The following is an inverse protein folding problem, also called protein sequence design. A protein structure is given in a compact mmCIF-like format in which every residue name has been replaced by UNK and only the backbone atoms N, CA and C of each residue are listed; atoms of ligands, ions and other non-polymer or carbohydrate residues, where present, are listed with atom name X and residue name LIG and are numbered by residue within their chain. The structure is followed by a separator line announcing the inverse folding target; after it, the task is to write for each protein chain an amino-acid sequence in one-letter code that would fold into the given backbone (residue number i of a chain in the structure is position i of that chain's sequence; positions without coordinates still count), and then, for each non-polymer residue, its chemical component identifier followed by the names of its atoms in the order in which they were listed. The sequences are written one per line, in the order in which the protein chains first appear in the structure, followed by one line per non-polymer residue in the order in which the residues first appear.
data_IF_654969727077
#
_entry.id   IF_654969727077
#
_cell.length_a   1.000
_cell.length_b   1.000
_cell.length_c   1.000
_cell.angle_alpha   90.00
_cell.angle_beta   90.00
_cell.angle_gamma   90.00
#
_symmetry.space_group_name_H-M   'P 1'
#
loop_
_entity.id
_entity.type
_entity.pdbx_description
1 polymer ?
#
# COMPACT_ATOMS: atom_id res chain seq x y z
N UNK A 1 19.98 8.97 -22.34
CA UNK A 1 19.07 8.41 -21.42
C UNK A 1 18.04 9.26 -21.23
N UNK A 2 16.73 8.47 -21.12
CA UNK A 2 15.19 8.98 -21.09
C UNK A 2 14.70 8.64 -19.48
N UNK A 3 14.48 9.22 -18.75
CA UNK A 3 13.96 8.73 -17.35
C UNK A 3 12.51 9.30 -17.58
N UNK A 4 11.33 8.42 -17.44
CA UNK A 4 10.03 8.69 -17.53
C UNK A 4 9.29 8.02 -16.14
N UNK A 5 8.44 8.57 -15.57
CA UNK A 5 7.34 8.03 -14.43
C UNK A 5 5.82 7.97 -15.21
N UNK A 6 5.57 6.76 -15.20
CA UNK A 6 4.97 6.26 -16.15
C UNK A 6 3.04 6.03 -15.60
N UNK A 7 3.33 5.19 -14.28
CA UNK A 7 2.58 5.51 -13.37
C UNK A 7 2.94 5.90 -11.71
N UNK A 8 2.39 5.81 -10.83
CA UNK A 8 2.28 5.92 -9.27
C UNK A 8 0.79 5.62 -8.49
N UNK A 9 1.51 4.78 -8.03
CA UNK A 9 -0.12 4.26 -7.27
C UNK A 9 0.17 3.59 -5.24
N UNK A 10 -0.13 3.51 -5.04
CA UNK A 10 -0.88 2.46 -3.51
C UNK A 10 -1.03 1.08 -3.87
N UNK A 11 -0.15 0.74 -2.68
CA UNK A 11 -0.27 -1.10 -2.30
C UNK A 11 -0.96 -1.05 -1.35
N UNK A 12 -2.46 -1.34 -1.30
CA UNK A 12 -3.04 -1.45 0.62
C UNK A 12 -2.62 -2.91 1.10
N UNK A 13 -1.75 -3.51 0.58
CA UNK A 13 -1.74 -5.14 1.41
C UNK A 13 -0.52 -6.04 0.75
N UNK A 14 -0.74 -6.92 1.07
CA UNK A 14 0.30 -8.19 0.50
C UNK A 14 0.18 -7.89 -1.30
N UNK A 15 1.37 -8.13 -1.76
CA UNK A 15 1.47 -7.83 -3.66
C UNK A 15 2.68 -9.06 -3.94
N UNK A 16 2.49 -8.23 -5.46
CA UNK A 16 3.39 -9.57 -6.05
C UNK A 16 5.42 -9.71 -5.26
N UNK A 17 5.33 -7.76 -5.06
CA UNK A 17 6.79 -7.98 -4.47
C UNK A 17 7.26 -8.23 -3.30
N UNK A 18 6.15 -7.98 -2.11
CA UNK A 18 6.29 -8.58 -0.70
C UNK A 18 5.06 -8.67 -0.01
N UNK A 19 5.18 -8.97 0.89
CA UNK A 19 3.85 -9.43 1.94
C UNK A 19 3.27 -7.84 2.73
N UNK A 20 3.54 -6.92 2.28
CA UNK A 20 3.42 -5.29 3.21
C UNK A 20 2.85 -4.74 2.08
N UNK A 21 2.33 -3.59 2.19
CA UNK A 21 1.22 -1.83 1.77
C UNK A 21 2.43 -1.15 1.07
N UNK A 22 2.55 -0.91 0.14
CA UNK A 22 3.82 0.32 0.19
C UNK A 22 3.26 1.34 -1.43
N UNK A 23 3.70 2.03 -1.45
CA UNK A 23 3.97 3.02 -2.64
C UNK A 23 4.78 2.53 -3.78
N UNK A 24 4.60 2.63 -5.16
CA UNK A 24 5.12 1.92 -6.58
C UNK A 24 4.68 3.17 -7.25
N UNK A 25 5.82 3.61 -7.87
CA UNK A 25 5.85 3.97 -8.78
C UNK A 25 6.82 3.04 -9.92
N UNK A 26 5.76 2.88 -11.27
CA UNK A 26 6.60 2.33 -12.22
C UNK A 26 7.14 3.50 -13.64
N UNK A 27 8.42 3.32 -13.90
CA UNK A 27 9.23 4.10 -14.92
C UNK A 27 9.66 3.76 -15.64
N UNK A 28 9.90 4.21 -16.99
CA UNK A 28 10.16 3.57 -18.42
C UNK A 28 11.50 4.23 -18.32
N UNK A 29 13.01 3.24 -18.31
CA UNK A 29 14.62 3.96 -18.52
C UNK A 29 15.03 3.41 -19.63
N UNK A 30 16.09 4.25 -20.47
CA UNK A 30 16.71 4.26 -21.60
C UNK A 30 17.92 4.13 -21.20
N UNK A 31 18.94 3.39 -20.65
CA UNK A 31 20.25 3.55 -20.06
C UNK A 31 20.70 2.82 -19.53
N UNK A 32 21.23 2.68 -18.11
CA UNK A 32 21.79 2.43 -17.14
C UNK A 32 21.08 2.14 -15.93
N UNK A 33 20.16 0.83 -15.87
CA UNK A 33 19.06 0.85 -14.88
C UNK A 33 19.56 0.75 -13.97
N UNK A 34 20.41 -0.02 -14.21
CA UNK A 34 21.06 -0.33 -12.65
C UNK A 34 21.76 1.17 -11.51
N UNK A 35 22.11 2.20 -12.33
CA UNK A 35 22.72 2.77 -11.81
C UNK A 35 21.56 4.09 -11.35
N UNK A 36 20.50 3.78 -11.89
CA UNK A 36 19.52 5.05 -11.47
C UNK A 36 18.96 4.32 -10.47
N UNK A 37 18.58 2.83 -10.52
CA UNK A 37 18.09 2.35 -9.40
C UNK A 37 18.69 2.69 -7.93
N UNK A 38 19.98 2.32 -8.27
CA UNK A 38 21.05 2.67 -6.80
C UNK A 38 20.97 4.38 -5.80
N UNK A 39 20.48 4.82 -7.47
CA UNK A 39 20.48 6.69 -7.18
C UNK A 39 19.14 6.65 -6.47
N UNK A 40 18.16 6.38 -7.03
CA UNK A 40 16.74 6.17 -6.45
C UNK A 40 16.68 5.81 -5.22
N UNK A 41 17.10 4.67 -4.83
CA UNK A 41 17.38 4.09 -3.68
C UNK A 41 17.63 5.26 -2.61
N UNK A 42 19.00 5.66 -2.66
CA UNK A 42 19.77 6.68 -2.08
C UNK A 42 18.97 7.70 -1.62
N UNK A 43 18.19 8.43 -3.16
CA UNK A 43 17.16 9.35 -2.60
C UNK A 43 16.12 9.04 -1.52
N UNK A 44 15.48 8.01 -2.48
CA UNK A 44 14.16 7.58 -1.30
C UNK A 44 14.68 7.46 0.52
N UNK A 45 16.07 6.82 0.54
CA UNK A 45 16.36 7.07 2.46
C UNK A 45 16.86 8.39 2.69
N UNK A 46 17.36 9.54 2.28
CA UNK A 46 17.27 10.50 2.92
C UNK A 46 16.19 11.56 2.51
N UNK A 47 14.61 11.39 1.67
CA UNK A 47 13.46 12.02 2.01
C UNK A 47 12.83 10.70 3.06
N UNK A 48 13.08 10.23 3.25
CA UNK A 48 12.44 9.30 4.76
C UNK A 48 13.42 9.65 5.83
N UNK A 49 14.67 9.82 5.85
CA UNK A 49 15.21 10.24 7.30
C UNK A 49 14.90 11.69 7.19
N UNK A 50 14.09 12.33 5.88
CA UNK A 50 13.72 13.88 6.44
C UNK A 50 12.08 14.00 7.12
N UNK A 51 11.42 13.01 6.94
CA UNK A 51 10.11 13.15 7.21
C UNK A 51 9.76 11.90 8.35
N UNK A 52 11.13 11.28 9.21
CA UNK A 52 10.72 10.66 10.02
C UNK A 52 10.44 9.11 9.98
N UNK A 53 10.10 8.65 8.49
CA UNK A 53 10.20 6.98 8.44
C UNK A 53 11.09 5.97 7.72
N UNK A 54 11.82 6.27 8.88
CA UNK A 54 13.13 5.50 8.83
C UNK A 54 13.35 4.15 8.76
N UNK A 55 11.95 3.63 9.06
CA UNK A 55 11.87 2.13 9.37
C UNK A 55 11.78 1.86 8.15
N UNK A 56 11.04 2.09 7.11
CA UNK A 56 10.43 1.90 5.51
C UNK A 56 11.76 1.21 5.08
N UNK A 57 10.97 0.39 4.11
CA UNK A 57 12.08 -0.46 3.17
C UNK A 57 12.05 0.01 1.62
N UNK A 58 12.92 -0.21 1.03
CA UNK A 58 12.59 -0.16 -0.30
C UNK A 58 12.73 -1.81 -1.04
N UNK A 59 12.09 -1.84 -2.15
CA UNK A 59 12.54 -2.79 -3.25
C UNK A 59 11.78 -2.09 -4.61
N UNK A 60 12.45 -2.90 -5.50
CA UNK A 60 12.07 -2.97 -6.76
C UNK A 60 12.22 -4.25 -7.67
N UNK A 61 12.28 -4.06 -9.15
CA UNK A 61 12.15 -4.40 -9.75
C UNK A 61 12.25 -4.68 -11.29
N UNK A 62 13.55 -4.51 -12.30
CA UNK A 62 13.89 -4.16 -13.41
C UNK A 62 13.17 -5.06 -14.52
N UNK A 63 12.93 -4.70 -15.67
CA UNK A 63 12.46 -5.63 -16.96
C UNK A 63 12.87 -4.64 -17.97
N UNK A 64 12.98 -4.99 -18.95
CA UNK A 64 13.13 -4.40 -20.74
C UNK A 64 12.25 -2.83 -20.19
N UNK A 65 13.31 -1.85 -21.08
CA UNK A 65 13.08 -0.49 -20.91
C UNK A 65 12.29 0.12 -19.40
N UNK A 66 12.16 -0.62 -18.39
CA UNK A 66 11.86 0.16 -17.18
C UNK A 66 12.46 -0.64 -15.73
N UNK A 67 11.29 -0.19 -14.88
CA UNK A 67 11.69 -0.78 -13.36
C UNK A 67 10.18 -0.21 -12.40
N UNK A 68 9.63 -0.81 -11.73
CA UNK A 68 9.10 -0.96 -10.72
C UNK A 68 9.86 -0.31 -9.44
N UNK A 69 9.65 0.70 -8.95
CA UNK A 69 10.25 1.15 -7.54
C UNK A 69 9.03 1.20 -6.19
N UNK A 70 9.36 0.91 -5.45
CA UNK A 70 8.51 0.37 -4.30
C UNK A 70 8.98 0.70 -2.59
N UNK A 71 7.91 2.04 -2.25
CA UNK A 71 9.10 2.26 -0.70
C UNK A 71 7.76 1.28 0.40
N UNK A 72 7.99 0.87 1.42
CA UNK A 72 7.23 0.48 2.25
C UNK A 72 6.48 1.54 2.91
N UNK A 73 5.16 1.28 3.44
CA UNK A 73 4.18 2.51 4.24
C UNK A 73 3.43 1.60 5.50
N UNK A 74 2.89 2.57 6.43
CA UNK A 74 2.20 2.10 7.08
C UNK A 74 1.20 2.46 6.39
N UNK A 75 -0.34 1.81 6.42
CA UNK A 75 -1.36 1.91 5.94
C UNK A 75 -2.04 3.33 5.92
N UNK A 76 -1.88 3.90 7.10
CA UNK A 76 -2.38 5.29 7.46
C UNK A 76 -1.77 6.45 6.62
N UNK A 77 -0.84 6.13 5.70
CA UNK A 77 0.10 7.34 5.15
C UNK A 77 0.75 6.80 3.57
N UNK A 78 -0.37 6.06 3.00
CA UNK A 78 0.24 5.32 1.60
C UNK A 78 0.08 6.44 0.47
N UNK A 79 -0.80 7.30 0.56
CA UNK A 79 -0.30 8.92 -0.72
C UNK A 79 0.75 9.83 -0.02
N UNK A 80 0.96 9.88 1.11
CA UNK A 80 2.13 10.47 1.55
C UNK A 80 3.35 9.72 1.06
N UNK A 81 3.20 8.60 0.90
CA UNK A 81 4.50 8.16 0.63
C UNK A 81 4.48 7.69 -0.93
N UNK A 82 3.30 7.88 -1.74
CA UNK A 82 3.07 7.70 -2.82
C UNK A 82 3.94 9.11 -3.45
N UNK A 83 3.49 10.07 -2.66
CA UNK A 83 4.43 11.28 -2.76
C UNK A 83 5.53 12.10 -2.87
N UNK A 84 6.23 10.58 -1.54
CA UNK A 84 7.32 10.70 -1.36
C UNK A 84 8.60 10.36 -2.23
N UNK A 85 8.05 9.39 -2.57
CA UNK A 85 8.47 8.50 -4.02
C UNK A 85 8.56 8.99 -4.98
N UNK A 86 7.47 10.00 -5.54
CA UNK A 86 7.55 10.81 -6.31
C UNK A 86 8.81 12.19 -6.90
N UNK A 87 8.79 12.64 -4.81
CA UNK A 87 10.31 13.27 -5.15
C UNK A 87 11.18 12.66 -5.36
N UNK A 88 11.64 11.83 -4.68
CA UNK A 88 12.77 10.99 -4.84
C UNK A 88 12.97 10.56 -6.27
N UNK A 89 11.73 10.22 -6.58
CA UNK A 89 12.10 10.19 -8.42
C UNK A 89 12.94 10.92 -8.72
N UNK A 90 12.07 12.52 -8.51
CA UNK A 90 12.66 13.54 -9.10
C UNK A 90 14.36 14.43 -8.73
N UNK A 91 14.45 13.78 -8.06
CA UNK A 91 15.67 13.77 -7.63
C UNK A 91 16.86 13.18 -8.14
N UNK A 92 16.16 11.90 -8.51
CA UNK A 92 16.84 11.17 -9.18
C UNK A 92 17.56 11.44 -10.82
N UNK A 93 15.55 12.06 -10.97
CA UNK A 93 16.25 12.16 -12.77
C UNK A 93 17.19 13.44 -12.58
N UNK A 94 16.96 14.75 -11.74
CA UNK A 94 18.25 15.82 -11.95
C UNK A 94 19.78 15.62 -11.45
N UNK A 95 19.94 14.20 -10.56
CA UNK A 95 21.24 13.42 -10.77
C UNK A 95 21.60 13.11 -12.20
N UNK A 96 20.51 13.05 -12.92
CA UNK A 96 20.82 12.30 -14.54
C UNK A 96 20.52 13.42 -15.26
N UNK A 97 20.75 14.60 -15.11
CA UNK A 97 20.69 15.44 -15.96
C UNK A 97 18.92 16.18 -16.51
N UNK A 98 17.91 15.98 -15.95
CA UNK A 98 16.73 15.89 -16.36
C UNK A 98 16.00 16.35 -15.36
N UNK A 99 15.03 17.48 -15.87
CA UNK A 99 14.29 18.19 -14.87
C UNK A 99 14.92 18.92 -13.73
N UNK A 100 13.87 19.54 -12.94
CA UNK A 100 14.71 20.89 -11.85
C UNK A 100 15.06 19.68 -10.29
N UNK A 101 15.43 20.01 -9.67
CA UNK A 101 15.65 19.42 -8.41
C UNK A 101 14.50 19.82 -7.77
N UNK A 102 14.01 19.12 -6.42
CA UNK A 102 13.11 19.40 -5.64
C UNK A 102 13.81 20.04 -4.49
N UNK A 103 13.24 21.14 -3.91
CA UNK A 103 13.63 21.74 -3.13
C UNK A 103 13.30 21.52 -1.48
N UNK A 104 14.51 20.61 -1.13
CA UNK A 104 14.29 20.10 0.25
C UNK A 104 14.02 21.61 1.13
N UNK A 105 13.92 22.97 1.26
CA UNK A 105 12.99 23.82 2.10
C UNK A 105 11.66 23.88 1.74
N UNK A 106 11.11 23.53 0.45
CA UNK A 106 9.98 23.74 0.24
C UNK A 106 9.20 22.23 0.26
N UNK A 107 9.77 20.81 -0.12
CA UNK A 107 9.13 19.70 0.02
C UNK A 107 9.32 19.41 0.96
N UNK A 108 10.06 19.42 1.58
CA UNK A 108 10.10 18.87 3.63
C UNK A 108 8.91 19.14 3.90
N UNK A 109 8.82 20.96 4.35
CA UNK A 109 7.44 21.28 4.94
C UNK A 109 6.22 21.14 4.08
N UNK A 110 6.00 20.26 2.79
CA UNK A 110 5.00 20.20 2.25
C UNK A 110 4.24 18.82 2.38
N UNK A 111 5.64 17.42 2.65
CA UNK A 111 5.59 16.31 2.60
C UNK A 111 5.08 15.83 3.91
N UNK A 112 5.92 16.49 5.34
CA UNK A 112 5.08 16.45 6.33
C UNK A 112 3.85 17.07 6.58
N UNK A 113 3.57 17.96 6.11
CA UNK A 113 2.03 18.34 6.27
C UNK A 113 0.99 16.87 5.55
N UNK A 114 1.30 16.65 4.43
CA UNK A 114 0.61 15.43 4.11
C UNK A 114 0.80 14.28 4.54
N UNK A 115 1.58 13.65 5.28
CA UNK A 115 2.09 12.88 6.29
C UNK A 115 1.02 12.98 7.63
N UNK A 116 1.06 14.36 8.27
CA UNK A 116 0.33 14.69 9.23
C UNK A 116 -1.26 14.40 9.27
N UNK A 117 -1.33 15.17 7.92
CA UNK A 117 -3.25 14.99 7.15
C UNK A 117 -3.45 13.65 7.18
N UNK A 118 -2.95 12.69 6.68
CA UNK A 118 -3.28 11.26 6.59
C UNK A 118 -3.12 10.69 7.73
N UNK A 119 -2.18 10.58 8.11
CA UNK A 119 -2.15 10.07 9.59
C UNK A 119 -3.04 9.22 10.64
N UNK A 120 -3.58 8.13 10.33
CA UNK A 120 -4.56 7.57 11.62
C UNK A 120 -3.73 6.63 12.65
N UNK A 121 -3.74 6.97 13.45
CA UNK A 121 -3.20 6.09 14.79
C UNK A 121 -3.81 5.23 15.24
N UNK A 122 -5.38 5.34 15.18
CA UNK A 122 -6.56 4.72 15.24
C UNK A 122 -6.44 3.42 14.56
N UNK A 123 -6.39 3.70 13.47
CA UNK A 123 -5.97 2.73 12.43
C UNK A 123 -5.07 1.70 12.47
N UNK A 124 -3.77 2.11 12.68
CA UNK A 124 -2.42 1.03 12.85
C UNK A 124 -2.91 0.11 14.07
N UNK A 125 -3.51 1.21 15.62
CA UNK A 125 -3.65 0.42 16.88
C UNK A 125 -4.55 -0.55 16.56
N UNK A 126 -5.43 -0.35 15.42
CA UNK A 126 -6.50 -1.65 15.25
C UNK A 126 -6.17 -3.02 14.22
N UNK A 127 -5.05 -2.44 13.86
CA UNK A 127 -4.48 -2.73 12.86
C UNK A 127 -3.66 -4.04 13.65
N UNK A 128 -3.18 -3.96 14.60
CA UNK A 128 -1.77 -4.33 15.41
C UNK A 128 -2.39 -4.87 16.50
N UNK A 129 -3.67 -4.33 17.24
CA UNK A 129 -5.00 -5.54 17.99
C UNK A 129 -5.17 -6.26 16.71
N UNK A 130 -5.45 -6.18 15.97
CA UNK A 130 -6.40 -7.88 15.65
C UNK A 130 -5.23 -8.87 14.85
N UNK A 131 -4.04 -8.33 14.79
CA UNK A 131 -2.56 -8.59 14.19
C UNK A 131 -2.69 -9.85 15.66
N UNK A 132 -2.76 -9.63 16.68
CA UNK A 132 -2.68 -10.67 17.91
C UNK A 132 -3.12 -11.28 18.65
N UNK A 133 -4.88 -10.65 17.91
CA UNK A 133 -5.91 -11.43 18.41
C UNK A 133 -6.09 -12.56 17.39
N UNK A 134 -5.20 -12.62 16.10
CA UNK A 134 -5.70 -13.76 15.07
C UNK A 134 -7.02 -13.43 14.16
N UNK A 135 -7.58 -12.35 14.71
CA UNK A 135 -8.72 -11.92 13.93
C UNK A 135 -8.53 -11.28 12.33
N UNK A 136 -9.53 -11.70 11.40
CA UNK A 136 -9.07 -10.97 9.75
C UNK A 136 -9.43 -9.39 9.82
N UNK A 137 -8.40 -8.87 9.46
CA UNK A 137 -8.32 -7.05 9.62
C UNK A 137 -8.55 -7.11 7.67
N UNK A 138 -9.31 -6.26 7.22
CA UNK A 138 -9.78 -5.54 6.26
C UNK A 138 -9.65 -3.89 6.20
N UNK A 139 -9.21 -3.00 5.08
CA UNK A 139 -8.91 -1.81 5.05
C UNK A 139 -8.95 -1.45 3.64
N UNK A 140 -10.20 -0.38 3.29
CA UNK A 140 -9.95 0.50 2.30
C UNK A 140 -10.13 2.07 2.51
N UNK A 141 -10.30 2.93 1.71
CA UNK A 141 -10.88 4.72 1.90
C UNK A 141 -11.69 4.93 2.45
N UNK A 142 -12.77 3.77 2.29
CA UNK A 142 -14.33 3.93 3.14
C UNK A 142 -14.34 2.92 4.03
N UNK A 143 -14.41 1.96 4.23
CA UNK A 143 -14.01 0.83 5.34
C UNK A 143 -13.16 0.11 5.88
N UNK A 144 -13.40 0.17 7.03
CA UNK A 144 -12.45 -1.15 7.87
C UNK A 144 -13.25 -2.21 8.58
N UNK A 145 -12.61 -3.39 8.31
CA UNK A 145 -13.57 -4.36 8.90
C UNK A 145 -12.58 -5.63 9.71
N UNK A 146 -13.39 -6.05 10.51
CA UNK A 146 -13.01 -7.20 11.48
C UNK A 146 -13.68 -8.38 11.11
N UNK A 147 -13.27 -9.78 10.86
CA UNK A 147 -13.73 -10.84 10.38
C UNK A 147 -14.24 -11.05 9.14
N UNK A 148 -14.56 -11.81 9.07
CA UNK A 148 -15.22 -12.23 7.39
C UNK A 148 -16.88 -12.84 7.80
N UNK A 149 -18.03 -12.53 6.54
CA UNK A 149 -19.20 -13.03 6.28
C UNK A 149 -19.99 -12.74 7.70
N UNK A 150 -20.39 -13.35 8.14
CA UNK A 150 -21.31 -12.90 9.44
C UNK A 150 -20.59 -12.85 10.61
N UNK A 151 -19.03 -13.25 10.87
CA UNK A 151 -18.73 -12.36 12.18
C UNK A 151 -17.76 -11.55 11.42
N UNK A 152 -18.28 -10.50 10.27
CA UNK A 152 -17.16 -9.26 10.26
C UNK A 152 -18.00 -7.91 10.63
N UNK A 153 -17.68 -6.92 10.97
CA UNK A 153 -18.03 -5.45 11.27
C UNK A 153 -17.34 -4.48 10.84
N UNK A 154 -17.82 -3.95 10.03
CA UNK A 154 -17.28 -2.71 9.44
C UNK A 154 -17.04 -1.18 10.34
N UNK A 155 -16.55 -0.64 9.76
CA UNK A 155 -16.53 0.94 10.76
C UNK A 155 -15.63 1.77 9.26
N UNK A 156 -16.00 3.13 9.27
CA UNK A 156 -15.73 3.75 8.41
C UNK A 156 -14.49 4.27 9.28
N UNK A 157 -13.04 4.72 8.65
CA UNK A 157 -11.98 5.20 9.02
C UNK A 157 -11.60 6.38 10.03
N UNK A 158 -12.69 6.73 10.31
CA UNK A 158 -12.50 7.86 11.19
C UNK A 158 -13.45 7.88 12.95
N UNK A 159 -14.36 6.37 12.39
CA UNK A 159 -15.06 5.85 14.07
C UNK A 159 -14.39 4.94 14.28
N UNK A 160 -13.74 4.34 13.85
CA UNK A 160 -13.12 3.20 14.54
C UNK A 160 -13.25 2.95 15.98
N UNK A 161 -13.43 1.42 16.46
CA UNK A 161 -13.65 1.49 17.84
C UNK A 161 -12.15 1.18 18.98
N UNK A 162 -12.12 1.69 19.95
CA UNK A 162 -10.19 1.98 20.85
C UNK A 162 -10.56 0.11 20.77
N UNK A 163 -8.98 -0.17 20.43
CA UNK A 163 -9.09 -2.07 20.68
C UNK A 163 -9.03 -2.50 21.48
N UNK A 164 -9.71 -2.10 23.08
CA UNK A 164 -9.83 -2.37 24.47
C UNK A 164 -11.40 -2.43 24.23
N UNK A 165 -12.45 -1.67 23.37
CA UNK A 165 -13.70 -1.87 23.29
C UNK A 165 -14.31 -3.05 22.32
N UNK A 166 -13.43 -3.52 21.53
CA UNK A 166 -13.62 -4.56 20.68
C UNK A 166 -13.97 -6.02 21.53
N UNK A 167 -15.08 -6.81 20.78
CA UNK A 167 -15.03 -8.10 21.75
C UNK A 167 -14.26 -8.96 20.61
N UNK A 168 -12.99 -9.23 20.64
CA UNK A 168 -12.16 -10.05 19.01
C UNK A 168 -12.92 -11.36 18.98
N UNK A 169 -13.31 -11.83 20.13
CA UNK A 169 -14.17 -13.45 20.14
C UNK A 169 -15.52 -13.40 19.14
N UNK A 170 -15.93 -11.90 18.90
CA UNK A 170 -17.65 -12.36 17.79
C UNK A 170 -16.54 -12.01 16.42
N UNK A 171 -15.58 -12.00 16.39
CA UNK A 171 -14.56 -11.90 15.04
C UNK A 171 -13.80 -13.15 14.77
N UNK A 172 -14.11 -13.52 13.30
CA UNK A 172 -13.66 -14.73 12.88
C UNK A 172 -13.18 -14.94 11.50
N UNK A 173 -12.09 -15.75 10.73
CA UNK A 173 -12.63 -16.57 9.65
C UNK A 173 -13.36 -17.05 8.95
N UNK A 174 -14.27 -17.00 8.00
CA UNK A 174 -14.85 -18.26 8.20
C UNK A 174 -14.43 -18.88 6.43
N UNK A 175 -14.68 -20.22 5.58
CA UNK A 175 -13.88 -20.95 5.03
C UNK A 175 -14.42 -20.07 3.46
N UNK A 176 -12.92 -19.74 2.65
CA UNK A 176 -13.09 -18.65 1.36
C UNK A 176 -12.57 -19.63 0.55
N UNK A 177 -13.64 -19.33 -0.27
CA UNK A 177 -13.89 -19.65 -2.11
C UNK A 177 -13.51 -18.50 -2.96
N UNK A 178 -12.38 -18.50 -3.86
CA UNK A 178 -11.69 -17.56 -4.64
C UNK A 178 -11.50 -18.26 -5.94
N UNK A 179 -12.76 -17.24 -6.78
CA UNK A 179 -13.28 -17.05 -8.07
C UNK A 179 -12.21 -16.63 -8.85
N UNK A 180 -10.94 -17.12 -9.50
CA UNK A 180 -10.45 -15.77 -10.82
C UNK A 180 -10.48 -16.73 -12.01
N UNK A 181 -10.06 -15.57 -13.50
CA UNK A 181 -10.28 -16.01 -13.98
C UNK A 181 -10.59 -14.89 -15.50
N UNK A 182 -10.50 -15.24 -16.79
CA UNK A 182 -10.20 -13.74 -17.78
C UNK A 182 -11.79 -14.16 -18.19
N UNK A 183 -12.86 -14.74 -17.97
CA UNK A 183 -14.34 -15.30 -18.69
C UNK A 183 -14.81 -16.06 -17.14
N UNK A 184 -16.44 -15.56 -17.36
CA UNK A 184 -17.20 -16.63 -16.16
C UNK A 184 -16.81 -16.47 -15.04
N UNK A 185 -16.13 -15.54 -14.49
CA UNK A 185 -16.44 -15.79 -13.02
C UNK A 185 -17.11 -15.38 -12.56
N UNK A 186 -18.54 -14.66 -12.57
CA UNK A 186 -19.61 -14.37 -12.09
C UNK A 186 -20.79 -15.07 -12.34
N UNK A 187 -20.40 -16.21 -13.60
CA UNK A 187 -21.30 -16.80 -14.11
C UNK A 187 -21.01 -18.56 -12.57
N UNK A 188 -19.76 -18.47 -12.41
CA UNK A 188 -18.91 -19.64 -11.64
C UNK A 188 -19.58 -18.66 -10.06
N UNK A 189 -19.30 -18.28 -10.07
CA UNK A 189 -19.56 -17.67 -8.25
C UNK A 189 -21.08 -17.36 -8.02
N UNK A 190 -22.28 -17.17 -8.72
CA UNK A 190 -23.47 -17.74 -9.05
C UNK A 190 -23.89 -18.89 -8.78
N UNK A 191 -23.35 -19.93 -9.04
CA UNK A 191 -22.96 -21.48 -9.65
C UNK A 191 -22.94 -22.02 -7.98
N UNK A 192 -22.02 -21.50 -7.50
CA UNK A 192 -21.16 -21.97 -6.62
C UNK A 192 -21.82 -21.79 -5.08
N UNK A 193 -22.76 -20.10 -5.23
CA UNK A 193 -23.62 -19.73 -4.43
C UNK A 193 -24.89 -20.59 -4.12
N UNK A 194 -25.54 -21.38 -5.43
CA UNK A 194 -26.53 -21.62 -5.80
C UNK A 194 -26.52 -23.42 -5.20
N UNK A 195 -25.67 -23.84 -5.16
CA UNK A 195 -25.67 -25.40 -4.73
C UNK A 195 -25.02 -25.22 -3.41
N UNK A 196 -24.15 -24.54 -2.50
CA UNK A 196 -24.11 -23.75 -1.19
C UNK A 196 -25.32 -23.84 -0.53
N UNK A 197 -26.17 -22.90 -1.27
CA UNK A 197 -27.49 -23.26 -0.95
C UNK A 197 -28.05 -23.95 -0.66
N UNK A 198 -28.66 -24.26 -2.24
CA UNK A 198 -29.12 -26.42 -2.50
C UNK A 198 -28.91 -26.96 -0.95
N UNK A 199 -27.52 -27.07 -1.43
CA UNK A 199 -27.28 -28.06 0.20
C UNK A 199 -27.06 -27.58 1.59
N UNK A 200 -27.52 -26.17 1.95
CA UNK A 200 -28.23 -26.05 3.17
C UNK A 200 -27.10 -24.77 3.78
N UNK A 201 -26.16 -24.96 3.30
CA UNK A 201 -24.90 -23.68 3.74
C UNK A 201 -25.24 -22.46 2.98
N UNK A 202 -25.29 -21.43 4.32
CA UNK A 202 -25.29 -20.02 4.12
C UNK A 202 -23.80 -19.36 4.24
#
# INVERSE_FOLDING_TARGET
MKLELCDSRRLTGANLYWDRPAAIIDVAIEGAADEVVETWVKAVRRWLDCVGYTEEETCYRLYQGGASLLVSAPIDVLYSMCELNEVAWAETCHRFGLGEAPDPGEEEPRLNRLFDEERNPPLLALQEAARENGVPFLWDDDEVSLGYGETARSWPPDRLPAAGDVDWSAHGAIPIVLVTGTNGKSTTVRMTASILTAAGYR
#
